data_IF_011453991805
#
_entry.id   IF_011453991805
#
_cell.length_a   1.000
_cell.length_b   1.000
_cell.length_c   1.000
_cell.angle_alpha   90.00
_cell.angle_beta   90.00
_cell.angle_gamma   90.00
#
_symmetry.space_group_name_H-M   'P 1'
#
loop_
_entity.id
_entity.type
_entity.pdbx_description
1 polymer ?
#
# COMPACT_ATOMS: atom_id res chain seq x y z
N UNK A 1 -7.84 4.82 16.61
CA UNK A 1 -7.47 3.22 16.17
C UNK A 1 -5.80 3.39 16.08
N UNK A 2 -4.77 3.11 17.16
CA UNK A 2 -3.14 2.52 16.68
C UNK A 2 -3.30 1.53 15.38
N UNK A 3 -2.61 2.16 14.15
CA UNK A 3 -2.42 1.97 12.81
C UNK A 3 -0.75 1.65 13.08
N UNK A 4 -0.49 0.49 12.76
CA UNK A 4 0.51 -0.24 12.73
C UNK A 4 0.86 -0.37 11.08
N UNK A 5 2.54 -0.08 10.84
CA UNK A 5 3.25 -0.82 9.36
C UNK A 5 3.47 -1.50 8.96
N UNK A 6 3.41 -3.00 8.52
CA UNK A 6 4.40 -3.70 8.15
C UNK A 6 4.83 -4.66 6.88
N UNK A 7 6.06 -5.15 6.89
CA UNK A 7 6.29 -5.71 5.65
C UNK A 7 5.65 -7.02 5.10
N UNK A 8 4.97 -7.56 4.25
CA UNK A 8 4.69 -8.48 3.82
C UNK A 8 5.99 -9.47 3.77
N UNK A 9 5.81 -10.38 4.93
CA UNK A 9 6.68 -12.16 4.29
C UNK A 9 6.74 -12.68 3.54
N UNK A 10 7.31 -13.21 2.49
CA UNK A 10 6.80 -13.68 1.63
C UNK A 10 7.25 -14.88 1.26
N UNK A 11 7.11 -15.97 0.98
CA UNK A 11 7.58 -17.74 0.95
C UNK A 11 6.77 -18.67 1.38
N UNK A 12 5.79 -19.29 0.40
CA UNK A 12 4.61 -20.32 0.10
C UNK A 12 5.89 -21.66 -0.02
N UNK A 13 5.38 -22.91 0.50
CA UNK A 13 4.84 -23.37 1.93
C UNK A 13 6.46 -23.01 2.92
N UNK A 14 6.17 -21.86 3.54
CA UNK A 14 7.35 -21.32 4.61
C UNK A 14 8.95 -21.81 3.68
N UNK A 15 9.47 -21.07 4.72
CA UNK A 15 9.58 -20.08 5.74
C UNK A 15 9.27 -18.84 4.80
N UNK A 16 8.28 -17.94 5.21
CA UNK A 16 7.85 -16.30 5.09
C UNK A 16 9.01 -15.47 5.58
N UNK A 17 10.08 -15.01 4.84
CA UNK A 17 11.08 -13.98 4.62
C UNK A 17 10.87 -12.89 4.59
N UNK A 18 11.00 -11.98 5.15
CA UNK A 18 11.15 -10.34 4.67
C UNK A 18 11.76 -10.47 3.70
N UNK A 19 11.65 -10.12 2.37
CA UNK A 19 12.54 -9.88 1.14
C UNK A 19 13.69 -9.16 1.33
N UNK A 20 15.23 -9.34 0.99
CA UNK A 20 16.24 -8.45 1.89
C UNK A 20 16.23 -7.24 0.99
N UNK A 21 16.97 -6.14 1.71
CA UNK A 21 16.45 -5.00 1.02
C UNK A 21 17.67 -4.74 0.60
N UNK A 22 18.17 -4.78 -1.16
CA UNK A 22 19.22 -3.99 -1.76
C UNK A 22 18.64 -2.64 -2.20
N UNK A 23 20.11 -2.42 -2.14
CA UNK A 23 20.16 -0.88 -2.50
C UNK A 23 19.22 0.05 -4.33
N UNK A 24 18.93 -1.00 -4.48
CA UNK A 24 17.92 -1.18 -5.79
C UNK A 24 16.33 -1.30 -5.50
N UNK A 25 16.10 -2.08 -4.09
CA UNK A 25 14.91 -2.40 -3.94
C UNK A 25 14.01 -1.22 -3.20
N UNK A 26 13.04 -1.00 -3.20
CA UNK A 26 12.16 -0.82 -2.55
C UNK A 26 11.23 -1.40 -1.11
N UNK A 27 11.42 -0.84 -0.38
CA UNK A 27 10.06 -1.22 0.74
C UNK A 27 8.67 -1.39 0.66
N UNK A 28 8.19 -2.73 0.63
CA UNK A 28 6.54 -2.08 0.85
C UNK A 28 6.00 -2.15 2.48
N UNK A 29 5.47 -1.65 2.27
CA UNK A 29 4.42 -1.34 3.52
C UNK A 29 2.86 -1.12 3.84
N UNK A 30 2.38 -2.22 4.65
CA UNK A 30 1.03 -2.08 4.43
C UNK A 30 0.41 -1.98 6.08
N UNK A 31 -0.60 -0.85 6.00
CA UNK A 31 -1.27 -0.64 7.05
C UNK A 31 -1.95 -1.74 8.10
N UNK A 32 -1.40 -2.39 9.05
CA UNK A 32 -2.22 -2.88 9.49
C UNK A 32 -2.67 -2.54 11.14
N UNK A 33 -3.48 -3.19 11.87
CA UNK A 33 -4.19 -2.77 13.34
C UNK A 33 -3.03 -3.35 14.47
N UNK A 34 -2.30 -4.04 13.93
CA UNK A 34 -1.19 -4.75 14.77
C UNK A 34 0.02 -4.85 14.12
N UNK A 35 1.00 -4.85 14.82
CA UNK A 35 2.25 -5.09 14.20
C UNK A 35 2.56 -6.21 14.06
N UNK A 36 1.56 -7.24 12.95
CA UNK A 36 2.10 -8.16 12.69
C UNK A 36 1.13 -8.39 11.21
N UNK A 37 1.93 -8.61 10.57
CA UNK A 37 1.41 -9.11 8.69
C UNK A 37 0.06 -9.69 8.56
N UNK A 38 -0.27 -10.53 9.30
CA UNK A 38 -1.71 -11.23 9.08
C UNK A 38 -2.76 -10.35 9.46
N UNK A 39 -2.54 -9.33 10.22
CA UNK A 39 -3.81 -8.73 10.69
C UNK A 39 -3.79 -7.15 9.66
N UNK A 40 -2.66 -7.07 8.26
CA UNK A 40 -2.83 -6.02 7.30
C UNK A 40 -4.53 -6.01 6.60
N UNK A 41 -4.81 -4.55 6.95
CA UNK A 41 -6.28 -4.50 6.41
C UNK A 41 -6.09 -4.97 5.05
N UNK A 42 -4.79 -5.07 3.88
CA UNK A 42 -5.47 -5.38 3.12
C UNK A 42 -5.91 -7.03 2.83
N UNK A 43 -5.27 -7.49 4.20
CA UNK A 43 -6.31 -9.27 3.82
C UNK A 43 -7.54 -8.60 3.99
N UNK A 44 -8.17 -7.93 5.30
CA UNK A 44 -9.12 -7.64 5.44
C UNK A 44 -10.10 -7.43 4.33
N UNK A 45 -9.58 -6.39 3.17
CA UNK A 45 -10.18 -5.72 2.22
C UNK A 45 -10.40 -7.34 1.04
N UNK A 46 -9.46 -7.96 0.82
CA UNK A 46 -9.05 -9.27 -0.04
C UNK A 46 -10.29 -9.89 0.17
N UNK A 47 -10.40 -10.78 1.46
CA UNK A 47 -11.55 -11.53 2.40
C UNK A 47 -12.83 -10.86 1.88
N UNK A 48 -12.86 -9.46 2.19
CA UNK A 48 -14.13 -8.92 1.75
C UNK A 48 -14.47 -8.66 0.34
N UNK A 49 -13.59 -8.64 -0.52
CA UNK A 49 -14.12 -8.47 -1.34
C UNK A 49 -14.35 -10.36 -2.09
N UNK A 50 -13.24 -11.51 -1.59
CA UNK A 50 -13.08 -12.84 -2.19
C UNK A 50 -14.70 -13.66 -1.10
N UNK A 51 -15.43 -12.62 -0.74
CA UNK A 51 -17.01 -13.43 -0.61
C UNK A 51 -17.93 -12.96 -1.53
N UNK A 52 -17.90 -11.61 -1.71
CA UNK A 52 -18.56 -11.04 -2.80
C UNK A 52 -18.33 -11.33 -4.35
N UNK A 53 -17.18 -11.15 -4.69
CA UNK A 53 -15.93 -11.63 -6.04
C UNK A 53 -14.92 -11.73 -6.09
N UNK A 54 -14.61 -13.64 -5.84
CA UNK A 54 -13.67 -14.15 -5.72
C UNK A 54 -12.57 -13.97 -6.85
N UNK A 55 -13.24 -13.38 -7.65
CA UNK A 55 -12.53 -13.09 -9.37
C UNK A 55 -11.69 -11.84 -8.87
N UNK A 56 -12.68 -10.67 -8.66
CA UNK A 56 -11.57 -10.01 -8.14
C UNK A 56 -10.59 -9.86 -7.20
N UNK A 57 -10.91 -11.13 -5.71
CA UNK A 57 -9.98 -10.99 -4.70
C UNK A 57 -8.55 -11.97 -5.31
N UNK A 58 -8.77 -12.71 -6.28
CA UNK A 58 -7.96 -13.05 -7.08
C UNK A 58 -7.03 -12.24 -7.62
N UNK A 59 -7.78 -11.01 -8.46
CA UNK A 59 -6.97 -10.08 -9.14
C UNK A 59 -6.10 -9.33 -8.26
N UNK A 60 -6.55 -8.93 -7.14
CA UNK A 60 -6.45 -8.08 -5.91
C UNK A 60 -4.82 -8.86 -5.37
N UNK A 61 -4.86 -10.37 -5.48
CA UNK A 61 -3.70 -10.78 -4.33
C UNK A 61 -2.32 -10.84 -5.48
N UNK A 62 -2.91 -10.67 -7.06
CA UNK A 62 -2.28 -11.02 -8.34
C UNK A 62 -1.26 -9.44 -8.30
N UNK A 63 -2.07 -8.34 -7.94
CA UNK A 63 -1.67 -7.19 -8.20
C UNK A 63 -0.67 -6.54 -6.76
N UNK A 64 -1.32 -7.26 -6.10
CA UNK A 64 0.12 -6.81 -4.79
C UNK A 64 0.86 -7.84 -5.07
N UNK A 65 1.20 -9.06 -5.26
CA UNK A 65 2.71 -10.08 -5.52
C UNK A 65 3.12 -9.58 -6.82
N UNK A 66 2.41 -8.79 -8.04
CA UNK A 66 3.46 -7.66 -8.89
C UNK A 66 3.92 -6.79 -8.29
N UNK A 67 3.50 -5.91 -7.07
CA UNK A 67 3.81 -5.09 -6.57
C UNK A 67 5.27 -5.03 -5.63
N UNK A 68 4.84 -6.22 -4.79
CA UNK A 68 6.13 -6.79 -3.86
C UNK A 68 7.44 -7.14 -5.40
N UNK A 69 6.97 -8.05 -6.31
CA UNK A 69 8.25 -8.28 -6.98
C UNK A 69 8.76 -7.22 -7.59
N UNK A 70 7.98 -5.84 -8.02
CA UNK A 70 8.73 -4.84 -8.90
C UNK A 70 9.60 -4.13 -7.98
N UNK A 71 8.85 -3.84 -6.89
CA UNK A 71 9.78 -3.16 -5.68
C UNK A 71 10.80 -3.47 -5.63
N UNK A 72 10.91 -5.29 -5.67
CA UNK A 72 11.93 -6.04 -4.76
C UNK A 72 13.09 -6.11 -5.92
N UNK A 73 12.67 -6.03 -7.03
CA UNK A 73 13.34 -5.53 -8.03
C UNK A 73 14.11 -4.29 -8.61
N UNK A 74 13.88 -3.63 -7.65
CA UNK A 74 13.93 -2.03 -8.04
C UNK A 74 13.22 -1.35 -9.27
N UNK A 75 12.80 -1.74 -9.85
CA UNK A 75 12.14 -1.52 -11.36
C UNK A 75 11.69 -0.38 -10.82
N UNK A 76 11.51 0.83 -12.15
CA UNK A 76 11.22 2.28 -11.95
C UNK A 76 10.03 1.96 -11.60
N UNK A 77 9.18 3.18 -10.31
CA UNK A 77 8.22 2.80 -10.13
C UNK A 77 7.54 3.33 -11.18
N UNK A 78 8.48 4.05 -12.21
CA UNK A 78 7.49 4.78 -13.77
C UNK A 78 7.00 3.65 -14.62
N UNK A 79 7.83 2.73 -14.35
CA UNK A 79 6.58 1.08 -14.95
C UNK A 79 5.88 0.93 -14.64
N UNK A 80 4.87 1.28 -13.25
CA UNK A 80 3.91 1.03 -12.90
C UNK A 80 2.92 1.85 -13.32
N UNK A 81 3.54 3.07 -13.78
CA UNK A 81 2.61 4.44 -14.73
C UNK A 81 2.47 4.35 -15.90
N UNK A 82 2.25 3.15 -16.54
CA UNK A 82 1.62 3.46 -17.31
C UNK A 82 -0.13 3.87 -17.49
N UNK A 83 0.01 5.28 -17.86
CA UNK A 83 -1.42 6.04 -18.04
C UNK A 83 -2.83 5.24 -17.98
N UNK A 84 -2.35 3.91 -18.73
CA UNK A 84 -3.59 3.13 -18.30
C UNK A 84 -3.83 2.37 -16.91
N UNK A 85 -2.90 1.53 -16.49
CA UNK A 85 -2.66 1.43 -15.51
C UNK A 85 -2.35 1.85 -13.48
N UNK A 86 -1.85 2.47 -13.66
CA UNK A 86 -1.21 3.54 -12.48
C UNK A 86 -1.80 5.37 -12.91
N UNK A 87 -2.76 5.54 -11.51
CA UNK A 87 -3.33 7.07 -11.63
C UNK A 87 -3.46 7.69 -10.73
N UNK A 88 -3.47 8.64 -10.56
CA UNK A 88 -3.62 9.50 -9.73
C UNK A 88 -5.12 9.50 -8.76
N UNK A 89 -5.10 9.19 -7.36
CA UNK A 89 -6.36 8.46 -6.75
C UNK A 89 -7.41 10.00 -7.14
N UNK A 90 -6.72 11.25 -7.03
CA UNK A 90 -7.12 12.40 -6.23
C UNK A 90 -7.22 12.90 -5.17
N UNK A 91 -7.00 12.07 -4.15
CA UNK A 91 -6.79 11.94 -2.62
C UNK A 91 -4.98 12.58 -2.28
N UNK A 92 -5.02 13.23 -1.44
CA UNK A 92 -3.98 13.69 -1.13
C UNK A 92 -3.83 13.55 0.32
N UNK A 93 -2.56 13.23 1.11
CA UNK A 93 -2.37 13.36 2.21
C UNK A 93 -1.46 14.34 2.60
N UNK A 94 -1.96 14.84 3.47
CA UNK A 94 -1.43 16.79 3.81
C UNK A 94 -1.93 17.00 5.28
N UNK A 95 -0.62 17.74 5.65
CA UNK A 95 -0.59 17.80 6.90
C UNK A 95 -1.40 19.58 7.15
N UNK A 96 -2.14 20.01 7.94
CA UNK A 96 -2.84 20.83 8.38
C UNK A 96 -1.73 22.50 7.58
N UNK A 97 -0.37 22.13 7.93
CA UNK A 97 0.18 23.65 7.24
C UNK A 97 0.76 23.62 5.69
N UNK A 98 0.37 22.08 5.17
CA UNK A 98 0.33 21.30 3.71
C UNK A 98 2.01 21.54 3.75
N UNK A 99 2.69 21.28 4.60
CA UNK A 99 4.27 20.88 4.73
C UNK A 99 4.50 19.81 3.77
N UNK A 100 3.49 18.63 4.66
CA UNK A 100 3.57 17.59 3.77
C UNK A 100 2.46 17.34 2.96
N UNK A 101 2.66 16.78 1.56
CA UNK A 101 1.46 17.04 0.50
C UNK A 101 1.97 16.07 -0.08
N UNK A 102 1.28 15.05 -0.23
CA UNK A 102 1.63 13.57 -0.75
C UNK A 102 0.57 12.53 -1.88
N UNK A 103 0.52 12.75 -3.11
CA UNK A 103 -0.25 12.31 -4.04
C UNK A 103 -0.40 10.83 -3.37
N UNK A 104 -1.95 10.34 -3.48
CA UNK A 104 -1.93 8.99 -3.23
C UNK A 104 -2.59 8.24 -4.44
N UNK A 105 -1.83 7.87 -5.09
CA UNK A 105 -1.98 6.63 -6.39
C UNK A 105 -3.07 5.76 -6.30
N UNK A 106 -3.59 5.11 -7.51
CA UNK A 106 -4.01 3.89 -7.50
C UNK A 106 -3.79 3.44 -8.66
N UNK A 107 -3.39 1.66 -8.44
CA UNK A 107 -3.58 0.73 -9.43
C UNK A 107 -4.89 0.20 -9.72
N UNK A 108 -5.04 0.00 -11.16
CA UNK A 108 -5.90 -0.17 -11.69
C UNK A 108 -5.68 -1.90 -12.17
N UNK A 109 -6.63 -2.75 -11.71
CA UNK A 109 -6.55 -3.89 -12.20
C UNK A 109 -7.92 -4.32 -12.40
N UNK A 110 -8.27 -4.85 -13.20
CA UNK A 110 -9.76 -4.73 -13.47
C UNK A 110 -10.32 -4.03 -12.83
N UNK A 111 -11.40 -5.27 -11.91
CA UNK A 111 -12.70 -4.49 -11.24
C UNK A 111 -12.02 -4.06 -9.42
N UNK A 112 -10.58 -4.10 -9.88
CA UNK A 112 -9.79 -3.57 -7.96
C UNK A 112 -8.95 -2.42 -8.36
N UNK A 113 -8.87 -1.82 -7.41
CA UNK A 113 -7.89 -0.83 -6.98
C UNK A 113 -7.44 -0.61 -5.70
N UNK A 114 -5.91 -0.61 -6.19
CA UNK A 114 -4.97 -0.84 -4.98
C UNK A 114 -4.02 0.90 -4.75
N UNK A 115 -4.53 0.97 -4.06
CA UNK A 115 -4.36 2.94 -3.46
C UNK A 115 -2.98 2.54 -2.63
N UNK A 116 -1.91 3.47 -3.40
CA UNK A 116 -0.99 3.42 -2.08
C UNK A 116 -0.26 4.99 -2.91
N UNK A 117 1.10 5.31 -1.92
CA UNK A 117 1.69 6.33 -2.38
C UNK A 117 3.38 5.97 -2.05
N UNK A 118 4.18 6.95 -2.62
CA UNK A 118 5.46 6.65 -2.28
C UNK A 118 6.41 7.66 -1.53
N UNK A 119 6.97 7.05 -0.18
CA UNK A 119 7.83 7.92 0.78
C UNK A 119 9.32 7.83 0.50
N UNK A 120 9.69 8.78 -0.14
CA UNK A 120 11.08 8.94 -1.28
C UNK A 120 11.97 8.76 0.09
N UNK A 121 11.89 9.77 1.20
CA UNK A 121 13.20 9.24 2.60
C UNK A 121 13.51 8.38 2.74
N UNK A 122 12.36 7.60 2.06
CA UNK A 122 12.56 5.76 3.15
C UNK A 122 12.80 5.02 1.94
N UNK A 123 12.55 5.33 0.76
CA UNK A 123 13.00 4.80 -0.63
C UNK A 123 11.48 3.77 -0.80
N UNK A 124 10.48 3.90 0.30
CA UNK A 124 9.19 3.17 0.59
C UNK A 124 7.70 3.30 -0.18
N UNK A 125 7.64 2.05 -0.59
CA UNK A 125 5.85 2.29 -0.80
C UNK A 125 5.06 1.63 0.27
N UNK A 126 3.75 2.59 0.47
CA UNK A 126 2.42 2.23 1.38
C UNK A 126 1.62 2.09 1.03
N UNK A 127 1.41 0.61 1.06
CA UNK A 127 -0.15 0.17 0.54
C UNK A 127 -1.01 0.84 1.38
N UNK A 128 -2.20 1.34 0.94
CA UNK A 128 -3.13 1.87 2.12
C UNK A 128 -4.46 1.13 2.05
N UNK A 129 -4.97 0.86 0.67
CA UNK A 129 -5.92 -0.08 0.97
C UNK A 129 -6.39 -0.83 -0.36
N UNK A 130 -7.13 -1.39 -0.47
CA UNK A 130 -8.04 -2.34 -1.66
C UNK A 130 -9.17 -1.82 -2.00
N UNK A 131 -9.61 -0.97 -2.86
CA UNK A 131 -10.83 -1.11 -2.84
C UNK A 131 -11.49 -1.89 -4.45
N UNK A 132 -12.89 -2.21 -4.20
CA UNK A 132 -13.50 -2.68 -5.62
C UNK A 132 -14.01 -1.29 -6.48
N UNK A 133 -14.43 -1.33 -7.99
CA UNK A 133 -14.65 -0.47 -8.82
C UNK A 133 -15.85 0.25 -8.29
N UNK A 134 -16.54 -0.24 -7.29
CA UNK A 134 -17.47 0.13 -6.75
C UNK A 134 -17.63 1.23 -5.46
N UNK A 135 -17.05 1.18 -4.80
CA UNK A 135 -16.19 1.44 -3.71
C UNK A 135 -15.39 2.62 -4.16
N UNK A 136 -14.26 2.36 -4.92
CA UNK A 136 -13.49 4.05 -5.67
C UNK A 136 -14.12 4.90 -6.03
N UNK A 137 -15.55 4.81 -6.45
CA UNK A 137 -16.12 6.15 -6.97
C UNK A 137 -16.70 6.72 -5.65
N UNK A 138 -16.35 6.16 -4.60
CA UNK A 138 -16.75 6.82 -3.47
C UNK A 138 -15.52 7.39 -2.75
N UNK A 139 -14.57 7.35 -3.04
CA UNK A 139 -13.15 7.80 -2.59
C UNK A 139 -13.09 8.62 -1.67
N UNK A 140 -13.94 10.21 -1.78
CA UNK A 140 -13.44 11.33 -1.15
C UNK A 140 -14.36 11.10 0.12
N UNK A 141 -15.05 9.89 0.29
CA UNK A 141 -15.91 9.77 1.52
C UNK A 141 -15.35 8.37 2.00
N UNK A 142 -14.23 7.78 1.98
CA UNK A 142 -13.39 6.93 2.58
C UNK A 142 -12.75 7.10 3.78
N UNK A 143 -13.55 7.31 4.90
CA UNK A 143 -12.75 7.73 5.92
C UNK A 143 -11.54 6.96 6.57
N UNK A 144 -11.50 5.35 5.81
CA UNK A 144 -10.13 4.62 6.36
C UNK A 144 -9.03 4.96 5.45
N UNK A 145 -9.17 5.34 4.11
CA UNK A 145 -7.81 6.06 3.18
C UNK A 145 -7.11 7.03 4.26
N UNK A 146 -7.70 8.24 4.71
CA UNK A 146 -7.73 8.86 5.20
C UNK A 146 -7.23 9.69 6.44
N UNK A 147 -8.12 8.11 7.07
CA UNK A 147 -7.19 7.47 8.83
C UNK A 147 -5.81 7.02 8.36
N UNK A 148 -5.43 6.34 7.82
CA UNK A 148 -4.15 5.62 7.33
C UNK A 148 -3.38 6.82 6.80
N UNK A 149 -3.58 7.54 6.10
CA UNK A 149 -2.96 8.51 5.33
C UNK A 149 -2.44 9.90 6.50
N UNK A 150 -3.33 9.87 7.87
CA UNK A 150 -2.97 11.10 8.62
C UNK A 150 -2.04 10.01 9.40
N UNK A 151 -2.37 8.61 9.45
CA UNK A 151 -0.95 7.94 10.31
C UNK A 151 0.10 8.07 9.86
N UNK A 152 0.44 8.08 8.49
CA UNK A 152 1.64 8.59 7.84
C UNK A 152 2.08 9.97 8.22
N UNK A 153 1.40 10.91 7.99
CA UNK A 153 2.57 12.56 8.21
C UNK A 153 3.15 12.34 9.23
N UNK A 154 3.38 11.87 10.87
CA UNK A 154 4.77 11.66 10.96
C UNK A 154 5.97 11.30 10.26
N UNK A 155 5.62 10.42 9.90
CA UNK A 155 6.64 9.49 9.11
C UNK A 155 7.24 10.74 7.36
N UNK A 156 6.79 10.99 6.97
CA UNK A 156 7.26 11.81 6.04
C UNK A 156 8.05 12.86 6.42
N UNK A 157 8.37 13.30 7.44
CA UNK A 157 8.90 14.21 7.79
C UNK A 157 10.28 13.52 8.74
N UNK A 158 10.28 12.74 9.36
CA UNK A 158 11.41 12.16 9.36
C UNK A 158 12.71 11.29 8.93
N UNK A 159 13.52 12.22 9.46
CA UNK A 159 14.99 12.02 8.17
C UNK A 159 14.69 10.53 8.69
N UNK A 160 15.02 9.71 9.85
CA UNK A 160 15.57 8.56 9.60
C UNK A 160 14.86 7.43 9.36
N UNK A 161 13.58 7.75 8.30
CA UNK A 161 12.67 7.21 7.51
C UNK A 161 11.09 6.28 8.64
N UNK A 162 10.61 5.43 7.59
CA UNK A 162 9.79 4.83 8.23
C UNK A 162 11.05 3.49 8.92
N UNK A 163 10.88 3.32 10.89
CA UNK A 163 11.38 2.58 11.46
C UNK A 163 10.59 0.82 11.03
N UNK A 164 11.12 0.15 10.79
CA UNK A 164 10.32 -1.19 10.77
C UNK A 164 10.31 -1.62 12.43
N UNK A 165 9.11 -1.43 12.76
CA UNK A 165 8.75 -1.99 13.95
C UNK A 165 8.54 -3.51 14.01
N UNK A 166 9.27 -4.01 13.70
CA UNK A 166 9.70 -5.72 13.84
C UNK A 166 9.15 -6.20 15.34
N UNK A 167 7.88 -6.31 15.74
CA UNK A 167 7.74 -6.45 16.82
C UNK A 167 7.29 -8.08 17.13
#
# INVERSE_FOLDING_TARGET
MNIHFTRLATGFPEPLVIPEDTEESYKVFHASAYADFRNCFLNQDISSIEHSDPVSAKHARSGLIQLNENAYHGLPLENFYTDKACHESGFRIQDTHKTIDVNVLRIRKSAIRIYWCYMSHSRAVMVLRILTKREDANLHQNPKIQEIGNALLPFFNDPKGFKERII
#
